data_IF_031355113038
#
_entry.id   IF_031355113038
#
_cell.length_a   1.000
_cell.length_b   1.000
_cell.length_c   1.000
_cell.angle_alpha   90.00
_cell.angle_beta   90.00
_cell.angle_gamma   90.00
#
_symmetry.space_group_name_H-M   'P 1'
#
loop_
_entity.id
_entity.type
_entity.pdbx_description
1 polymer ?
#
# COMPACT_ATOMS: atom_id res chain seq x y z
N UNK A 1 -1.84 -27.59 59.85
CA UNK A 1 -2.09 -27.05 58.76
C UNK A 1 -0.36 -26.30 58.62
N UNK A 2 0.05 -25.68 57.83
CA UNK A 2 1.02 -25.41 57.53
C UNK A 2 0.60 -24.27 56.70
N UNK A 3 1.18 -23.01 56.35
CA UNK A 3 0.87 -21.40 56.06
C UNK A 3 1.71 -21.87 55.09
N UNK A 4 1.58 -21.43 53.92
CA UNK A 4 1.99 -21.89 52.44
C UNK A 4 2.74 -19.82 52.40
N UNK A 5 3.31 -19.92 52.17
CA UNK A 5 4.79 -18.73 51.87
C UNK A 5 4.03 -18.24 50.56
N UNK A 6 3.86 -17.14 50.40
CA UNK A 6 3.71 -16.25 49.14
C UNK A 6 4.73 -15.97 48.05
N UNK A 7 4.80 -16.15 46.79
CA UNK A 7 5.58 -15.94 46.09
C UNK A 7 6.54 -14.68 46.42
N UNK A 8 7.79 -14.94 46.28
CA UNK A 8 8.96 -14.29 47.01
C UNK A 8 9.07 -13.28 45.55
N UNK A 9 9.21 -11.64 46.02
CA UNK A 9 9.19 -10.60 45.37
C UNK A 9 10.12 -10.91 44.34
N UNK A 10 11.46 -11.84 44.07
CA UNK A 10 11.88 -11.81 42.75
C UNK A 10 11.24 -12.66 41.67
N UNK A 11 9.85 -12.96 42.11
CA UNK A 11 9.19 -13.57 40.73
C UNK A 11 8.50 -12.60 40.01
N UNK A 12 7.79 -11.61 40.46
CA UNK A 12 7.32 -10.24 40.46
C UNK A 12 8.24 -9.54 39.10
N UNK A 13 9.74 -9.30 39.56
CA UNK A 13 10.36 -8.49 39.13
C UNK A 13 10.92 -9.03 37.58
N UNK A 14 11.16 -10.52 37.65
CA UNK A 14 11.43 -11.55 36.52
C UNK A 14 10.71 -10.95 35.60
N UNK A 15 9.47 -11.14 36.27
CA UNK A 15 7.90 -11.23 34.95
C UNK A 15 8.17 -9.77 34.27
N UNK A 16 8.23 -8.96 34.82
CA UNK A 16 8.09 -7.47 34.27
C UNK A 16 9.24 -7.05 33.98
N UNK A 17 10.61 -7.44 34.25
CA UNK A 17 11.76 -7.43 33.38
C UNK A 17 11.85 -8.10 32.26
N UNK A 18 10.89 -9.11 32.19
CA UNK A 18 10.63 -10.05 30.52
C UNK A 18 9.75 -9.16 29.73
N UNK A 19 8.63 -8.77 30.43
CA UNK A 19 7.83 -8.14 29.73
C UNK A 19 8.50 -6.82 29.21
N UNK A 20 9.07 -5.97 29.81
CA UNK A 20 9.80 -4.99 29.32
C UNK A 20 10.48 -5.46 28.46
N UNK A 21 11.69 -6.78 28.16
CA UNK A 21 12.38 -6.54 27.36
C UNK A 21 11.59 -7.25 26.21
N UNK A 22 10.36 -7.68 26.34
CA UNK A 22 9.79 -8.03 25.18
C UNK A 22 9.23 -6.84 24.46
N UNK A 23 8.64 -5.82 25.15
CA UNK A 23 8.05 -4.73 24.49
C UNK A 23 9.59 -3.26 24.10
N UNK A 24 10.70 -3.91 24.73
CA UNK A 24 12.00 -3.36 23.97
C UNK A 24 12.56 -4.03 22.78
N UNK A 25 12.21 -5.21 22.85
CA UNK A 25 12.41 -5.97 21.59
C UNK A 25 11.69 -5.80 20.48
N UNK A 26 10.23 -5.60 20.92
CA UNK A 26 9.24 -5.67 19.58
C UNK A 26 9.30 -3.96 18.99
N UNK A 27 10.21 -2.90 19.97
CA UNK A 27 10.17 -1.74 19.76
C UNK A 27 11.37 -1.72 18.69
N UNK A 28 11.96 -2.19 18.81
CA UNK A 28 12.99 -2.22 18.26
C UNK A 28 13.07 -3.12 16.76
N UNK A 29 12.18 -3.88 16.49
CA UNK A 29 12.12 -4.49 15.37
C UNK A 29 11.21 -3.85 14.20
N UNK A 30 10.46 -2.84 15.00
CA UNK A 30 10.26 -1.78 14.13
C UNK A 30 10.74 -0.41 13.67
N UNK A 31 12.07 -0.53 13.94
CA UNK A 31 12.69 0.26 13.50
C UNK A 31 13.86 -0.25 12.30
N UNK A 32 13.45 -1.64 11.96
CA UNK A 32 14.63 -2.13 11.63
C UNK A 32 14.08 -3.31 10.67
N UNK A 33 13.15 -2.91 9.39
CA UNK A 33 12.06 -3.60 8.11
C UNK A 33 12.45 -3.28 6.91
N UNK A 34 12.08 -3.73 6.17
CA UNK A 34 12.18 -2.95 5.04
C UNK A 34 10.96 -3.05 4.30
N UNK A 35 9.97 -2.09 4.94
CA UNK A 35 8.61 -2.43 4.21
C UNK A 35 8.68 -1.13 3.27
N UNK A 36 9.26 -0.23 3.48
CA UNK A 36 9.22 1.33 2.66
C UNK A 36 9.97 0.79 1.79
N UNK A 37 10.84 -0.37 1.35
CA UNK A 37 11.81 -0.27 0.75
C UNK A 37 10.79 -1.17 -0.59
N UNK A 38 10.17 -2.23 0.35
CA UNK A 38 9.20 -3.00 -0.69
C UNK A 38 8.18 -2.65 -1.35
N UNK A 39 7.37 -1.34 -0.39
CA UNK A 39 6.50 -0.59 -1.21
C UNK A 39 7.26 0.26 -2.55
N UNK A 40 8.23 0.86 -2.02
CA UNK A 40 8.84 1.86 -3.12
C UNK A 40 8.92 0.99 -4.49
N UNK A 41 9.43 -0.33 -4.54
CA UNK A 41 9.68 -1.25 -5.91
C UNK A 41 8.41 -1.89 -6.07
N UNK A 42 7.31 -1.65 -4.65
CA UNK A 42 5.96 -2.13 -5.65
C UNK A 42 5.27 -0.93 -6.50
N UNK A 43 5.47 0.21 -6.16
CA UNK A 43 5.24 1.53 -6.62
C UNK A 43 6.24 1.17 -7.67
N UNK A 44 7.53 1.30 -8.20
CA UNK A 44 8.15 1.28 -9.56
C UNK A 44 8.32 -0.18 -10.76
N UNK A 45 7.61 -1.13 -9.85
CA UNK A 45 6.93 -2.03 -10.68
C UNK A 45 5.66 -2.11 -11.26
N UNK A 46 4.62 -1.50 -10.84
CA UNK A 46 3.21 -0.58 -11.54
C UNK A 46 3.67 -0.06 -12.52
N UNK A 47 4.74 1.26 -12.12
CA UNK A 47 5.36 2.10 -13.74
C UNK A 47 5.68 1.53 -14.35
N UNK A 48 6.52 0.71 -14.05
CA UNK A 48 7.42 -0.56 -15.06
C UNK A 48 6.68 -0.87 -16.16
N UNK A 49 5.29 -2.03 -15.26
CA UNK A 49 4.52 -2.46 -16.19
C UNK A 49 3.28 -1.93 -16.86
N UNK A 50 3.03 -0.30 -16.94
CA UNK A 50 2.38 0.09 -17.38
C UNK A 50 3.21 0.95 -18.36
N UNK A 51 4.55 0.85 -18.33
CA UNK A 51 4.91 1.64 -19.60
C UNK A 51 5.11 0.87 -21.14
N UNK A 52 4.90 -0.13 -21.14
CA UNK A 52 4.43 -1.28 -22.35
C UNK A 52 3.19 -1.02 -22.25
N UNK A 53 1.77 -0.97 -21.40
CA UNK A 53 0.88 -0.97 -22.05
C UNK A 53 0.74 0.35 -22.56
N UNK A 54 1.42 1.45 -22.17
CA UNK A 54 1.02 3.07 -22.25
C UNK A 54 2.25 3.13 -23.77
N UNK A 55 3.15 2.57 -24.16
CA UNK A 55 3.75 2.31 -25.08
C UNK A 55 3.46 1.77 -26.52
N UNK A 56 3.31 0.09 -25.88
CA UNK A 56 2.76 -0.76 -26.82
C UNK A 56 1.55 -1.29 -26.96
N UNK A 57 0.62 -0.22 -26.28
CA UNK A 57 -0.69 -1.06 -26.13
C UNK A 57 -0.96 -2.45 -26.12
N UNK A 58 -0.31 -3.12 -24.92
CA UNK A 58 -0.26 -4.46 -25.01
C UNK A 58 0.79 -4.14 -23.47
N UNK A 59 0.68 -5.49 -22.72
CA UNK A 59 1.66 -6.05 -21.76
C UNK A 59 2.35 -7.86 -22.05
N UNK A 60 1.77 -8.04 -22.84
CA UNK A 60 2.86 -9.07 -23.75
C UNK A 60 4.38 -9.14 -22.98
N UNK A 61 4.46 -8.27 -23.40
CA UNK A 61 6.34 -8.39 -23.22
C UNK A 61 6.78 -8.29 -21.88
N UNK A 62 5.86 -8.20 -20.89
CA UNK A 62 5.84 -7.82 -19.34
C UNK A 62 6.71 -9.05 -18.71
N UNK A 63 7.73 -8.61 -18.03
CA UNK A 63 8.95 -9.93 -17.99
C UNK A 63 8.44 -11.26 -16.80
N UNK A 64 7.20 -10.78 -16.18
CA UNK A 64 6.21 -11.55 -15.26
C UNK A 64 5.33 -12.07 -15.85
N UNK A 65 4.85 -11.35 -16.95
CA UNK A 65 3.34 -12.31 -17.78
C UNK A 65 4.19 -13.35 -18.24
N UNK A 66 5.52 -13.03 -18.98
CA UNK A 66 6.28 -14.12 -19.95
C UNK A 66 6.57 -15.16 -18.98
N UNK A 67 7.15 -14.89 -17.78
CA UNK A 67 7.72 -15.77 -16.70
C UNK A 67 6.65 -16.85 -16.20
N UNK A 68 5.18 -16.23 -16.63
CA UNK A 68 3.70 -17.09 -15.70
C UNK A 68 3.17 -17.71 -16.81
N UNK A 69 3.54 -17.17 -17.88
CA UNK A 69 2.63 -17.58 -19.18
C UNK A 69 1.33 -17.23 -19.74
N UNK A 70 1.45 -15.73 -18.94
CA UNK A 70 -0.29 -14.91 -19.78
C UNK A 70 -0.87 -14.98 -18.23
N UNK A 71 -0.37 -15.19 -16.85
CA UNK A 71 -1.22 -15.28 -15.88
C UNK A 71 -1.11 -13.69 -15.13
N UNK A 72 -0.26 -13.08 -14.75
CA UNK A 72 0.04 -11.82 -14.20
C UNK A 72 0.84 -10.97 -14.52
N UNK A 73 1.16 -9.82 -14.60
CA UNK A 73 2.19 -8.83 -14.97
C UNK A 73 2.76 -7.94 -13.88
N UNK A 74 3.77 -7.74 -14.22
CA UNK A 74 4.39 -7.34 -12.41
C UNK A 74 3.61 -6.24 -12.10
N UNK A 75 2.81 -5.05 -12.52
CA UNK A 75 2.44 -4.13 -11.85
C UNK A 75 1.25 -4.67 -11.04
N UNK A 76 0.38 -5.97 -11.56
CA UNK A 76 -0.46 -6.69 -10.52
C UNK A 76 0.17 -6.99 -9.59
N UNK A 77 1.46 -7.94 -9.52
CA UNK A 77 2.04 -8.33 -8.67
C UNK A 77 2.87 -6.89 -7.15
N UNK A 78 2.86 -6.02 -7.58
CA UNK A 78 3.12 -5.13 -7.02
C UNK A 78 1.70 -4.53 -6.55
N UNK A 79 1.17 -4.53 -7.07
CA UNK A 79 -0.33 -4.57 -6.09
C UNK A 79 -0.94 -5.70 -4.79
N UNK A 80 -0.38 -6.67 -5.16
CA UNK A 80 -0.40 -7.65 -4.17
C UNK A 80 0.50 -7.29 -3.33
N UNK A 81 1.47 -7.12 -3.25
CA UNK A 81 2.33 -6.81 -2.76
C UNK A 81 2.10 -5.58 -1.52
N UNK A 82 1.39 -4.46 -2.22
CA UNK A 82 0.77 -3.38 -1.46
C UNK A 82 -0.09 -3.72 -0.31
N UNK A 83 -1.23 -4.62 -0.50
CA UNK A 83 -2.16 -5.40 -0.40
C UNK A 83 -1.60 -6.21 0.90
N UNK A 84 -0.88 -7.05 0.57
CA UNK A 84 -0.79 -8.07 1.90
C UNK A 84 0.11 -6.88 2.54
N UNK A 85 1.03 -6.40 2.56
CA UNK A 85 2.15 -5.05 3.42
C UNK A 85 1.26 -4.32 4.59
N UNK A 86 -0.09 -3.81 3.42
CA UNK A 86 -0.92 -3.24 4.68
C UNK A 86 -2.04 -4.10 5.24
N UNK A 87 -2.63 -5.36 4.88
CA UNK A 87 -2.89 -6.07 5.52
C UNK A 87 -2.34 -6.46 7.01
N UNK A 88 -1.03 -6.82 7.00
CA UNK A 88 -0.28 -7.14 7.99
C UNK A 88 -0.37 -5.36 8.89
N UNK A 89 0.70 -4.80 8.45
CA UNK A 89 0.39 -2.91 8.79
C UNK A 89 -0.66 -2.53 9.70
N UNK A 90 -2.13 -2.47 8.57
CA UNK A 90 -2.94 -2.02 9.55
C UNK A 90 -3.84 -2.81 10.34
N UNK A 91 -3.47 -4.41 10.70
CA UNK A 91 -3.65 -5.39 11.80
C UNK A 91 -2.68 -4.46 12.82
N UNK A 92 -1.47 -4.28 12.96
CA UNK A 92 -0.12 -3.38 14.05
C UNK A 92 -1.12 -2.29 14.43
N UNK A 93 -1.46 -1.20 13.48
CA UNK A 93 -2.00 -0.06 13.26
C UNK A 93 -3.48 0.04 13.82
N UNK A 94 -4.27 -1.39 14.14
CA UNK A 94 -5.29 -1.13 15.02
C UNK A 94 -4.74 -1.72 16.28
N UNK A 95 -4.26 -2.31 16.79
CA UNK A 95 -4.11 -3.13 18.03
C UNK A 95 -2.94 -1.99 18.72
N UNK A 96 -2.32 -1.17 18.21
CA UNK A 96 -1.36 -0.57 19.17
C UNK A 96 -1.97 1.18 19.19
N UNK A 97 -3.38 1.29 18.15
CA UNK A 97 -4.12 2.99 18.41
C UNK A 97 -5.03 2.64 19.56
N UNK A 98 -4.89 3.38 20.38
CA UNK A 98 -6.05 3.80 21.57
C UNK A 98 -7.45 3.96 21.39
N UNK A 99 -7.23 4.95 20.16
CA UNK A 99 -8.78 5.07 19.94
C UNK A 99 -9.08 4.51 18.66
N UNK A 100 -10.30 3.95 18.02
CA UNK A 100 -10.96 3.70 16.90
C UNK A 100 -11.01 5.26 15.65
N UNK A 101 -11.53 5.59 16.13
CA UNK A 101 -11.63 7.59 15.52
C UNK A 101 -10.21 7.85 14.99
N UNK A 102 -9.14 7.85 15.73
CA UNK A 102 -8.07 8.08 15.61
C UNK A 102 -7.17 6.96 14.42
N UNK A 103 -7.76 5.80 14.64
CA UNK A 103 -6.82 4.97 13.69
C UNK A 103 -7.53 5.39 12.55
N UNK A 104 -8.86 5.54 12.08
CA UNK A 104 -9.52 5.72 10.73
C UNK A 104 -8.99 7.41 10.47
N UNK A 105 -8.77 8.58 11.13
CA UNK A 105 -8.22 9.70 10.44
C UNK A 105 -6.30 9.43 10.05
N UNK A 106 -6.07 8.71 11.11
CA UNK A 106 -4.41 8.20 10.23
C UNK A 106 -4.67 7.76 8.94
N UNK A 107 -5.52 6.90 8.81
CA UNK A 107 -5.57 6.09 7.31
C UNK A 107 -6.25 7.33 6.32
N UNK A 108 -7.30 7.93 6.74
CA UNK A 108 -7.84 9.23 5.98
C UNK A 108 -6.70 9.58 5.62
N UNK A 109 -5.84 10.63 6.47
CA UNK A 109 -4.75 11.53 6.30
C UNK A 109 -3.81 10.12 5.59
N UNK A 110 -4.16 8.80 5.21
CA UNK A 110 -2.64 8.62 4.81
C UNK A 110 -3.13 8.73 2.92
N UNK A 111 -4.10 8.81 2.30
CA UNK A 111 -4.78 8.69 1.00
C UNK A 111 -5.39 9.89 0.99
N UNK A 112 -6.35 10.68 1.43
CA UNK A 112 -6.50 11.72 0.88
C UNK A 112 -6.05 12.84 0.25
N UNK A 113 -5.49 13.19 1.21
CA UNK A 113 -4.10 14.30 1.23
C UNK A 113 -3.05 14.44 -0.22
N UNK A 114 -2.38 13.50 -0.49
CA UNK A 114 -1.96 12.81 -1.49
C UNK A 114 -2.84 12.78 -2.92
N UNK A 115 -3.73 11.95 -2.99
CA UNK A 115 -4.91 11.57 -3.82
C UNK A 115 -5.31 13.22 -3.99
N UNK A 116 -5.71 14.13 -3.28
CA UNK A 116 -6.93 15.42 -3.78
C UNK A 116 -5.30 16.50 -4.51
N UNK A 117 -4.34 16.07 -3.79
CA UNK A 117 -2.95 17.27 -4.80
C UNK A 117 -2.51 16.64 -6.02
N UNK A 118 -3.23 15.32 -6.35
CA UNK A 118 -2.89 14.19 -7.71
C UNK A 118 -4.26 14.84 -8.62
N UNK A 119 -5.15 14.62 -8.32
CA UNK A 119 -6.83 15.21 -8.61
C UNK A 119 -6.49 16.73 -8.98
N UNK A 120 -5.91 17.57 -8.56
CA UNK A 120 -5.64 18.90 -9.00
C UNK A 120 -4.60 18.99 -9.81
N UNK A 121 -3.47 18.48 -9.76
CA UNK A 121 -2.33 18.56 -10.80
C UNK A 121 -3.26 17.97 -12.14
N UNK A 122 -3.36 16.87 -11.88
CA UNK A 122 -4.29 16.28 -13.35
C UNK A 122 -5.56 17.26 -13.87
N UNK A 123 -6.21 18.12 -13.26
CA UNK A 123 -7.42 18.86 -13.45
C UNK A 123 -7.15 20.19 -14.19
N UNK A 124 -6.08 20.49 -13.29
CA UNK A 124 -5.88 22.04 -13.21
C UNK A 124 -4.30 22.17 -13.84
N UNK A 125 -3.42 21.24 -14.10
CA UNK A 125 -2.18 21.11 -14.94
C UNK A 125 -2.37 20.22 -16.08
N UNK A 126 -2.33 19.17 -15.82
CA UNK A 126 -2.48 17.74 -16.87
C UNK A 126 -3.54 18.65 -18.09
N UNK A 127 -4.39 18.77 -17.87
CA UNK A 127 -5.63 18.70 -18.35
C UNK A 127 -5.86 19.76 -19.19
N UNK A 128 -5.33 20.98 -18.85
CA UNK A 128 -5.39 22.46 -20.16
C UNK A 128 -4.20 22.26 -20.67
N UNK A 129 -3.06 21.40 -20.43
CA UNK A 129 -1.97 20.90 -21.10
C UNK A 129 -2.35 19.94 -22.53
N UNK A 130 -3.39 18.97 -22.58
CA UNK A 130 -3.64 17.92 -22.95
C UNK A 130 -5.18 18.52 -24.15
N UNK A 131 -5.48 19.18 -23.05
CA UNK A 131 -7.49 18.79 -23.57
C UNK A 131 -6.75 19.88 -25.65
N UNK A 132 -7.92 19.50 -26.19
CA UNK A 132 -8.42 20.27 -27.77
C UNK A 132 -9.40 21.34 -27.37
N UNK A 133 -9.70 21.53 -26.04
CA UNK A 133 -10.72 22.18 -25.85
C UNK A 133 -10.23 23.83 -25.72
N UNK A 134 -10.70 24.90 -26.00
CA UNK A 134 -10.09 26.49 -25.18
C UNK A 134 -10.64 26.52 -23.64
N UNK A 135 -9.34 26.82 -23.09
CA UNK A 135 -9.48 26.80 -21.75
C UNK A 135 -10.93 27.18 -20.67
N UNK A 136 -11.56 27.95 -21.34
CA UNK A 136 -12.86 28.63 -21.16
C UNK A 136 -13.77 27.80 -21.42
N UNK A 137 -13.93 26.85 -21.92
CA UNK A 137 -15.30 25.58 -21.97
C UNK A 137 -14.65 24.79 -21.59
N UNK A 138 -13.39 24.18 -21.36
CA UNK A 138 -12.99 22.81 -20.50
C UNK A 138 -13.45 23.21 -19.05
N UNK A 139 -13.34 24.46 -18.40
CA UNK A 139 -13.46 24.39 -17.38
C UNK A 139 -14.88 24.91 -16.58
N UNK A 140 -15.73 25.46 -18.17
CA UNK A 140 -16.87 25.47 -17.96
C UNK A 140 -17.62 24.45 -17.96
N UNK A 141 -16.94 23.18 -18.19
CA UNK A 141 -17.60 21.86 -18.51
C UNK A 141 -18.12 21.11 -17.06
N UNK A 142 -19.56 20.98 -16.74
CA UNK A 142 -19.63 19.94 -15.02
C UNK A 142 -18.34 18.66 -15.43
N UNK A 143 -18.00 18.54 -16.53
CA UNK A 143 -16.90 17.53 -16.63
C UNK A 143 -15.80 17.29 -16.21
N UNK A 144 -15.23 18.22 -15.93
CA UNK A 144 -14.01 18.40 -15.50
C UNK A 144 -13.65 18.83 -13.79
N UNK A 145 -15.13 19.41 -13.34
CA UNK A 145 -15.61 19.05 -11.92
C UNK A 145 -16.13 17.92 -10.99
N UNK A 146 -16.63 16.97 -11.77
CA UNK A 146 -17.06 16.00 -11.44
C UNK A 146 -15.78 14.51 -11.48
N UNK A 147 -15.34 14.78 -12.83
CA UNK A 147 -14.09 14.51 -12.52
C UNK A 147 -13.21 14.53 -10.94
N UNK A 148 -12.87 15.39 -10.35
CA UNK A 148 -12.17 16.11 -9.22
C UNK A 148 -13.18 15.24 -8.39
N UNK A 149 -14.42 15.69 -7.96
CA UNK A 149 -15.49 15.72 -6.90
C UNK A 149 -15.39 14.45 -6.47
N UNK A 150 -15.78 13.41 -7.42
CA UNK A 150 -16.31 11.90 -7.65
C UNK A 150 -14.54 10.98 -7.13
N UNK A 151 -13.52 11.35 -8.04
CA UNK A 151 -12.74 10.46 -7.56
C UNK A 151 -11.81 11.19 -6.34
N UNK A 152 -12.31 12.21 -5.60
CA UNK A 152 -12.12 12.72 -3.82
C UNK A 152 -12.40 12.24 -3.54
N UNK A 153 -14.01 11.33 -3.27
CA UNK A 153 -14.41 10.42 -2.59
C UNK A 153 -14.65 9.42 -3.08
N UNK A 154 -13.50 8.68 -3.88
CA UNK A 154 -12.51 7.28 -4.17
C UNK A 154 -14.33 7.04 -5.45
N UNK A 155 -14.80 7.63 -5.86
CA UNK A 155 -15.57 7.25 -6.91
C UNK A 155 -15.07 7.49 -8.30
N UNK A 156 -14.14 6.26 -8.40
CA UNK A 156 -13.05 6.13 -9.74
C UNK A 156 -13.64 6.02 -10.81
N UNK A 157 -15.44 5.78 -11.36
CA UNK A 157 -16.13 5.89 -12.43
C UNK A 157 -15.62 6.83 -13.68
N UNK A 158 -15.47 8.20 -12.93
CA UNK A 158 -14.98 9.14 -13.90
C UNK A 158 -13.30 9.21 -14.11
N UNK A 159 -13.26 8.76 -15.11
CA UNK A 159 -11.60 8.09 -15.62
C UNK A 159 -11.20 9.11 -16.55
N UNK A 160 -12.23 9.99 -17.39
CA UNK A 160 -11.27 11.12 -18.24
C UNK A 160 -12.05 12.17 -18.38
N UNK A 161 -11.26 13.46 -18.72
CA UNK A 161 -11.39 14.84 -19.05
C UNK A 161 -11.96 15.31 -20.09
N UNK A 162 -12.92 16.34 -20.05
CA UNK A 162 -13.28 16.92 -21.37
C UNK A 162 -12.34 17.07 -22.62
N UNK A 163 -12.22 16.82 -23.37
CA UNK A 163 -11.42 17.53 -24.67
C UNK A 163 -10.08 16.25 -24.69
N UNK A 164 -9.24 16.05 -23.05
CA UNK A 164 -8.43 15.26 -22.99
C UNK A 164 -8.17 13.81 -24.09
N UNK A 165 -7.15 13.63 -24.36
CA UNK A 165 -6.89 12.46 -25.44
C UNK A 165 -5.25 12.42 -25.52
N UNK A 166 -4.32 11.95 -24.72
CA UNK A 166 -2.97 11.91 -25.05
C UNK A 166 -2.44 11.41 -26.43
N UNK A 167 -3.23 10.09 -26.84
CA UNK A 167 -3.29 9.43 -27.81
C UNK A 167 -4.21 8.82 -28.25
N UNK A 168 -4.33 8.23 -29.64
CA UNK A 168 -5.49 7.37 -30.11
C UNK A 168 -5.14 5.95 -29.69
N UNK A 169 -6.56 5.52 -29.06
CA UNK A 169 -6.42 4.24 -28.13
C UNK A 169 -7.82 4.24 -27.31
N UNK A 170 -7.79 3.03 -26.87
CA UNK A 170 -8.29 2.93 -25.81
C UNK A 170 -8.36 3.16 -24.65
N UNK A 171 -7.49 3.07 -24.00
CA UNK A 171 -6.55 3.89 -22.62
C UNK A 171 -5.95 5.15 -22.61
N UNK A 172 -5.86 5.80 -24.27
CA UNK A 172 -5.26 7.16 -24.60
C UNK A 172 -6.15 7.74 -23.80
N UNK A 173 -7.09 8.02 -23.15
CA UNK A 173 -7.72 9.11 -22.95
C UNK A 173 -8.23 8.91 -21.47
N UNK A 174 -7.56 7.61 -20.55
CA UNK A 174 -7.58 7.83 -19.32
C UNK A 174 -6.71 8.46 -18.64
N UNK A 175 -6.79 9.51 -17.47
CA UNK A 175 -6.24 10.16 -17.38
C UNK A 175 -5.42 9.66 -16.03
N UNK A 176 -5.96 8.62 -14.98
CA UNK A 176 -5.74 7.94 -13.93
C UNK A 176 -5.86 6.48 -13.68
N UNK A 177 -5.50 5.48 -14.66
CA UNK A 177 -5.98 4.12 -14.14
C UNK A 177 -6.07 3.77 -13.02
N UNK A 178 -4.53 3.60 -12.56
CA UNK A 178 -4.28 3.21 -10.81
C UNK A 178 -4.90 3.33 -9.81
N UNK A 179 -5.85 4.33 -10.32
CA UNK A 179 -6.80 5.00 -9.09
C UNK A 179 -7.66 3.54 -8.38
N UNK A 180 -8.00 2.99 -9.53
CA UNK A 180 -8.50 1.42 -9.54
C UNK A 180 -8.99 0.70 -8.14
N UNK A 181 -8.01 0.52 -7.31
CA UNK A 181 -7.18 0.18 -5.78
C UNK A 181 -7.64 0.88 -4.94
N UNK A 182 -7.50 2.42 -4.98
CA UNK A 182 -7.67 2.93 -3.52
C UNK A 182 -9.17 2.57 -2.98
N UNK A 183 -10.06 2.74 -4.16
CA UNK A 183 -11.34 2.39 -3.11
C UNK A 183 -11.64 1.26 -2.60
N UNK A 184 -10.89 0.11 -2.88
CA UNK A 184 -10.33 -1.05 -2.42
C UNK A 184 -9.68 -0.90 -0.95
N UNK A 185 -8.73 -0.34 -1.21
CA UNK A 185 -7.95 -0.21 -0.24
C UNK A 185 -8.89 0.39 1.21
N UNK A 186 -9.48 1.19 1.05
CA UNK A 186 -10.17 2.16 1.79
C UNK A 186 -11.47 1.14 2.46
N UNK A 187 -12.14 0.60 1.80
CA UNK A 187 -13.00 -0.79 1.58
C UNK A 187 -12.74 -1.61 2.63
N UNK A 188 -11.05 -2.37 2.57
CA UNK A 188 -10.66 -2.83 3.58
C UNK A 188 -10.63 -2.34 4.91
N UNK A 189 -9.94 -1.03 5.07
CA UNK A 189 -9.54 -0.57 6.18
C UNK A 189 -10.65 -0.08 7.08
N UNK A 190 -11.79 -0.24 5.92
CA UNK A 190 -13.47 -0.37 7.02
C UNK A 190 -13.94 -1.11 7.46
N UNK A 191 -13.51 -2.54 6.75
CA UNK A 191 -14.05 -3.66 7.32
C UNK A 191 -13.12 -4.11 8.39
N UNK A 192 -11.53 -3.92 8.32
CA UNK A 192 -10.67 -3.94 9.27
C UNK A 192 -10.89 -3.11 10.63
N UNK A 193 -11.93 -2.07 10.65
CA UNK A 193 -12.35 -1.17 11.51
C UNK A 193 -13.44 -1.48 11.88
N UNK A 194 -14.64 -2.32 11.43
CA UNK A 194 -15.41 -2.81 11.79
C UNK A 194 -15.66 -4.09 12.51
N UNK A 195 -14.68 -5.38 11.93
CA UNK A 195 -14.08 -6.23 12.73
C UNK A 195 -13.58 -5.59 13.98
N UNK A 196 -12.67 -4.58 14.02
CA UNK A 196 -12.22 -4.30 15.43
C UNK A 196 -12.53 -3.64 16.01
N UNK A 197 -13.75 -2.68 16.21
CA UNK A 197 -14.84 -2.46 16.45
C UNK A 197 -15.45 -3.77 17.57
N UNK A 198 -16.06 -4.37 16.42
CA UNK A 198 -16.49 -5.68 16.90
C UNK A 198 -15.70 -6.72 17.97
N UNK A 199 -14.43 -6.37 18.04
CA UNK A 199 -13.33 -7.11 18.79
C UNK A 199 -13.66 -8.67 17.99
N UNK A 200 -13.52 -8.80 16.87
CA UNK A 200 -13.38 -9.69 16.13
C UNK A 200 -12.34 -10.05 15.41
N UNK A 201 -10.97 -9.29 15.96
CA UNK A 201 -10.21 -9.48 15.10
C UNK A 201 -8.94 -10.50 15.26
N UNK A 202 -9.56 -11.99 15.17
CA UNK A 202 -8.90 -13.60 15.81
C UNK A 202 -8.19 -13.68 14.66
N UNK A 203 -7.56 -14.26 15.05
CA UNK A 203 -6.87 -15.40 13.74
C UNK A 203 -7.63 -16.63 13.17
N UNK A 204 -9.01 -16.95 13.71
CA UNK A 204 -10.39 -17.95 12.78
C UNK A 204 -10.55 -16.82 11.64
N UNK A 205 -10.79 -15.16 11.84
CA UNK A 205 -11.48 -14.71 11.46
C UNK A 205 -10.70 -14.18 10.09
N UNK A 206 -9.71 -13.41 10.11
CA UNK A 206 -8.54 -13.66 9.57
C UNK A 206 -8.46 -14.73 8.61
N UNK A 207 -8.36 -15.99 8.93
CA UNK A 207 -8.20 -17.04 8.07
C UNK A 207 -9.44 -17.82 7.25
N UNK A 208 -10.56 -17.08 8.29
CA UNK A 208 -11.85 -16.99 6.97
C UNK A 208 -12.03 -16.31 6.09
N UNK A 209 -11.54 -14.69 6.35
CA UNK A 209 -11.45 -13.76 4.91
C UNK A 209 -10.38 -14.09 3.78
N UNK A 210 -9.68 -14.83 4.66
CA UNK A 210 -7.97 -15.28 3.50
C UNK A 210 -8.86 -16.59 2.56
N UNK A 211 -9.34 -17.38 3.29
CA UNK A 211 -10.20 -18.96 2.80
C UNK A 211 -11.43 -17.63 1.46
N UNK A 212 -12.20 -17.31 1.79
CA UNK A 212 -13.10 -16.19 1.24
C UNK A 212 -12.68 -15.22 0.19
N UNK A 213 -11.47 -14.96 0.43
CA UNK A 213 -10.48 -14.06 -0.59
C UNK A 213 -10.31 -14.78 -1.93
N UNK A 214 -9.33 -16.13 -1.50
CA UNK A 214 -9.19 -17.14 -2.43
C UNK A 214 -10.27 -17.88 -3.05
N UNK A 215 -10.89 -17.68 -2.29
CA UNK A 215 -12.59 -18.09 -3.43
C UNK A 215 -13.04 -17.28 -4.35
N UNK A 216 -12.71 -16.01 -3.96
CA UNK A 216 -13.34 -15.01 -4.57
C UNK A 216 -11.71 -14.59 -6.14
N UNK A 217 -10.74 -15.66 -5.97
CA UNK A 217 -10.49 -15.50 -6.96
C UNK A 217 -10.67 -15.92 -8.07
N UNK A 218 -11.44 -17.14 -7.83
CA UNK A 218 -11.59 -17.64 -8.91
C UNK A 218 -13.35 -17.28 -9.79
N UNK A 219 -13.87 -16.48 -9.15
CA UNK A 219 -15.22 -16.07 -9.39
C UNK A 219 -14.68 -14.62 -10.06
N UNK A 220 -15.11 -13.86 -11.01
CA UNK A 220 -15.30 -12.55 -11.61
C UNK A 220 -16.23 -11.94 -11.08
N UNK A 221 -15.05 -11.21 -10.27
CA UNK A 221 -15.60 -10.02 -9.68
C UNK A 221 -15.42 -8.59 -9.85
N UNK A 222 -14.58 -8.64 -11.08
CA UNK A 222 -14.36 -7.16 -11.22
C UNK A 222 -14.79 -5.90 -11.57
N UNK A 223 -16.39 -6.48 -11.81
CA UNK A 223 -17.01 -5.61 -12.43
C UNK A 223 -17.33 -3.98 -11.35
N UNK A 224 -17.30 -4.32 -10.41
CA UNK A 224 -16.97 -2.66 -9.57
C UNK A 224 -15.71 -3.12 -8.15
N UNK A 225 -15.69 -1.99 -7.65
CA UNK A 225 -15.36 -1.55 -6.68
C UNK A 225 -14.94 -2.02 -5.38
N UNK A 226 -16.38 -3.00 -5.09
CA UNK A 226 -16.31 -3.93 -3.94
C UNK A 226 -16.15 -5.68 -4.61
N UNK A 227 -16.38 -5.62 -5.49
CA UNK A 227 -15.98 -7.43 -6.39
C UNK A 227 -14.31 -7.39 -6.49
N UNK A 228 -13.62 -6.08 -6.73
CA UNK A 228 -12.67 -5.99 -6.84
C UNK A 228 -11.94 -6.28 -5.24
N UNK A 229 -12.53 -5.69 -4.48
CA UNK A 229 -11.93 -5.55 -3.46
C UNK A 229 -12.04 -6.51 -2.38
N UNK A 230 -13.38 -7.67 -2.86
CA UNK A 230 -13.31 -8.97 -2.47
C UNK A 230 -12.12 -9.62 -3.23
N UNK A 231 -11.83 -9.51 -4.50
CA UNK A 231 -10.59 -10.13 -5.13
C UNK A 231 -9.26 -10.06 -4.55
N UNK A 232 -9.38 -8.77 -3.67
CA UNK A 232 -7.78 -7.91 -3.08
C UNK A 232 -7.62 -8.89 -1.89
N UNK A 233 -8.50 -9.13 -1.36
CA UNK A 233 -9.27 -10.10 -0.10
C UNK A 233 -8.40 -11.18 0.57
N UNK A 234 -7.61 -11.90 -0.41
CA UNK A 234 -7.11 -12.88 -0.37
C UNK A 234 -5.32 -12.05 0.27
N UNK A 235 -5.23 -11.26 -0.51
CA UNK A 235 -3.59 -10.81 -0.98
C UNK A 235 -3.70 -10.33 1.04
N UNK A 236 -5.01 -9.30 1.06
CA UNK A 236 -4.91 -8.51 2.32
C UNK A 236 -4.50 -9.15 3.88
N UNK A 237 -6.06 -9.85 3.65
CA UNK A 237 -6.30 -11.21 4.80
C UNK A 237 -4.83 -12.44 5.03
N UNK A 238 -3.93 -12.93 3.75
CA UNK A 238 -3.19 -13.32 4.01
C UNK A 238 -1.93 -12.58 5.10
N UNK A 239 -1.94 -11.22 4.74
CA UNK A 239 -0.86 -10.24 5.71
C UNK A 239 -1.50 -10.15 6.72
N UNK A 240 -2.86 -10.25 7.58
CA UNK A 240 -3.71 -10.30 8.60
C UNK A 240 -2.83 -11.71 9.34
N UNK A 241 -3.24 -12.74 8.75
CA UNK A 241 -2.95 -14.14 8.88
C UNK A 241 -1.87 -13.92 9.56
N UNK A 242 -0.50 -13.73 9.06
CA UNK A 242 0.80 -13.33 9.47
C UNK A 242 0.86 -12.76 10.56
N UNK A 243 -0.03 -11.36 10.53
CA UNK A 243 0.51 -10.35 11.73
C UNK A 243 -0.31 -11.47 12.78
N UNK A 244 -1.45 -12.03 12.81
CA UNK A 244 -1.72 -13.26 14.14
C UNK A 244 -0.50 -13.98 14.52
N UNK A 245 -0.15 -14.65 12.84
CA UNK A 245 0.37 -16.09 13.63
C UNK A 245 2.19 -15.31 14.22
N UNK A 246 2.61 -14.46 14.14
CA UNK A 246 3.40 -13.46 14.63
C UNK A 246 4.09 -13.43 16.07
N UNK A 247 3.03 -14.52 16.59
CA UNK A 247 2.70 -14.42 18.03
C UNK A 247 3.32 -15.99 18.58
N UNK A 248 3.95 -16.70 17.67
CA UNK A 248 3.68 -17.89 17.62
C UNK A 248 5.71 -17.99 17.74
N UNK A 249 6.48 -16.61 17.37
CA UNK A 249 7.93 -16.17 17.28
C UNK A 249 8.66 -15.80 16.31
N UNK A 250 10.10 -15.65 16.49
CA UNK A 250 10.53 -15.36 15.22
C UNK A 250 10.47 -16.90 14.17
N UNK A 251 10.55 -17.87 14.64
CA UNK A 251 10.60 -19.08 13.72
C UNK A 251 9.39 -19.31 12.78
N UNK A 252 8.52 -18.29 12.79
CA UNK A 252 7.62 -18.05 11.91
C UNK A 252 8.42 -17.65 10.28
N UNK A 253 9.19 -16.27 10.55
CA UNK A 253 9.85 -15.66 9.40
C UNK A 253 11.56 -16.62 8.77
N UNK A 254 11.53 -18.00 9.20
CA UNK A 254 12.63 -19.26 8.72
C UNK A 254 12.94 -18.78 7.52
N UNK A 255 14.15 -19.61 7.18
CA UNK A 255 14.76 -19.34 5.62
C UNK A 255 14.06 -20.52 4.86
N UNK A 256 13.81 -21.50 5.87
CA UNK A 256 13.15 -22.91 4.95
C UNK A 256 12.08 -22.71 4.50
N UNK A 257 10.80 -22.11 5.43
CA UNK A 257 9.75 -21.54 5.18
C UNK A 257 9.65 -20.93 3.36
N UNK A 258 10.81 -19.74 3.62
CA UNK A 258 10.63 -18.90 2.28
C UNK A 258 11.04 -19.68 1.16
N UNK A 259 12.18 -20.87 1.78
CA UNK A 259 12.31 -21.68 0.38
C UNK A 259 11.24 -22.24 -0.21
N UNK A 260 10.44 -22.81 1.06
CA UNK A 260 9.10 -23.45 0.66
C UNK A 260 8.34 -23.04 0.02
N UNK A 261 7.90 -21.47 0.42
CA UNK A 261 6.99 -20.95 -0.53
C UNK A 261 7.80 -20.36 -1.66
N UNK A 262 8.79 -20.07 -1.88
CA UNK A 262 9.01 -20.07 -3.06
C UNK A 262 9.37 -21.16 -4.53
N UNK A 263 9.47 -22.25 -3.46
CA UNK A 263 9.28 -23.34 -4.52
C UNK A 263 7.80 -23.57 -4.50
N UNK A 264 6.94 -23.39 -3.77
CA UNK A 264 5.36 -23.21 -3.77
C UNK A 264 4.86 -22.64 -5.25
N UNK A 265 5.77 -21.41 -5.27
CA UNK A 265 5.27 -20.30 -5.85
C UNK A 265 5.38 -20.65 -7.35
N UNK A 266 6.45 -20.92 -7.91
CA UNK A 266 7.23 -21.80 -8.40
C UNK A 266 6.56 -22.87 -9.28
N UNK A 267 5.81 -23.38 -8.35
CA UNK A 267 5.08 -25.02 -8.91
C UNK A 267 3.90 -24.36 -9.21
N UNK A 268 3.59 -23.16 -8.72
CA UNK A 268 1.98 -22.99 -8.99
C UNK A 268 2.16 -21.88 -10.83
N UNK A 269 3.23 -21.99 -11.59
CA UNK A 269 3.37 -21.55 -12.63
C UNK A 269 3.17 -22.52 -13.79
N UNK A 270 3.64 -23.35 -13.82
CA UNK A 270 2.74 -24.37 -14.82
C UNK A 270 1.01 -24.72 -14.91
N UNK A 271 0.95 -24.83 -13.26
CA UNK A 271 -0.48 -24.87 -12.59
C UNK A 271 -1.58 -24.16 -12.93
N UNK A 272 -1.14 -22.60 -13.68
CA UNK A 272 -2.04 -21.96 -14.08
C UNK A 272 -2.71 -21.44 -12.77
N UNK A 273 -1.71 -21.28 -11.72
CA UNK A 273 -2.40 -20.92 -10.18
C UNK A 273 -1.53 -19.82 -9.23
N UNK A 274 -0.49 -19.57 -10.29
CA UNK A 274 -0.03 -18.12 -9.79
C UNK A 274 -0.46 -17.02 -9.26
N UNK A 275 -1.43 -16.87 -9.57
CA UNK A 275 -2.29 -15.48 -8.50
C UNK A 275 -2.81 -15.60 -7.55
N UNK A 276 -3.23 -16.95 -7.51
CA UNK A 276 -4.02 -17.57 -6.09
C UNK A 276 -2.55 -18.23 -5.20
N UNK A 277 -1.53 -18.60 -6.15
CA UNK A 277 -0.35 -18.92 -5.29
C UNK A 277 0.36 -17.70 -4.33
N UNK A 278 0.51 -16.53 -5.05
CA UNK A 278 0.59 -15.59 -4.66
C UNK A 278 0.15 -14.99 -3.23
N UNK A 279 -1.33 -15.08 -3.24
CA UNK A 279 -1.95 -14.81 -2.54
C UNK A 279 -1.40 -15.35 -1.02
N UNK A 280 -0.71 -16.75 -0.92
CA UNK A 280 -0.45 -17.68 0.21
C UNK A 280 1.22 -17.47 0.57
N UNK A 281 1.69 -18.01 -0.76
CA UNK A 281 3.10 -17.98 -0.84
C UNK A 281 4.12 -16.59 -1.01
N UNK A 282 3.52 -15.82 -2.61
CA UNK A 282 3.88 -14.76 -2.38
C UNK A 282 4.13 -13.62 -0.99
N UNK A 283 2.48 -13.57 -0.75
CA UNK A 283 2.48 -12.90 0.58
C UNK A 283 3.20 -13.30 2.06
N UNK A 284 3.74 -14.08 1.94
CA UNK A 284 4.96 -15.16 3.28
C UNK A 284 6.13 -14.43 2.59
N UNK A 285 6.78 -14.25 0.97
CA UNK A 285 7.68 -14.00 1.19
C UNK A 285 8.03 -12.29 1.09
N UNK A 286 7.22 -11.75 0.92
CA UNK A 286 7.00 -10.77 0.86
C UNK A 286 7.12 -9.98 2.42
N UNK A 287 6.46 -10.75 3.26
CA UNK A 287 6.68 -10.74 4.74
C UNK A 287 7.81 -10.91 5.17
N UNK A 288 8.55 -12.06 4.87
CA UNK A 288 10.03 -12.34 5.08
C UNK A 288 10.49 -11.84 4.53
N UNK A 289 10.71 -10.92 3.57
CA UNK A 289 11.96 -10.30 3.03
C UNK A 289 11.76 -8.51 4.06
N UNK A 290 10.10 -8.25 4.43
CA UNK A 290 9.96 -6.91 5.33
C UNK A 290 10.86 -7.30 6.38
N UNK A 291 10.45 -8.56 7.05
CA UNK A 291 10.23 -8.63 8.62
C UNK A 291 11.88 -9.25 8.47
N UNK A 292 12.68 -9.89 7.95
CA UNK A 292 13.88 -10.73 7.88
C UNK A 292 15.29 -10.09 8.22
N UNK A 293 15.86 -10.22 9.49
CA UNK A 293 16.84 -9.26 9.88
C UNK A 293 18.37 -9.21 9.52
N UNK A 294 18.18 -10.23 8.50
CA UNK A 294 19.75 -10.94 7.89
C UNK A 294 19.48 -10.08 7.14
N UNK A 295 18.74 -9.87 6.16
CA UNK A 295 19.09 -8.49 4.94
C UNK A 295 19.55 -7.43 5.60
N UNK A 296 19.50 -6.68 4.78
CA UNK A 296 20.43 -5.09 4.92
C UNK A 296 19.38 -4.58 4.60
N UNK A 297 19.15 -3.70 5.91
CA UNK A 297 17.78 -2.39 5.89
C UNK A 297 18.22 -1.31 4.90
N UNK A 298 17.46 -1.33 4.36
CA UNK A 298 17.67 0.13 3.19
C UNK A 298 16.54 1.13 3.49
N UNK A 299 17.13 2.30 4.10
CA UNK A 299 16.56 3.71 4.43
C UNK A 299 15.92 4.02 3.31
N UNK A 300 14.86 3.62 2.32
CA UNK A 300 14.28 3.81 1.38
C UNK A 300 13.09 4.84 2.01
N UNK A 301 12.83 4.86 3.13
CA UNK A 301 12.29 6.61 3.69
C UNK A 301 13.07 7.50 4.03
N UNK A 302 14.23 7.38 3.88
CA UNK A 302 15.45 8.60 4.02
C UNK A 302 14.64 9.80 3.79
N UNK A 303 14.12 9.61 2.99
CA UNK A 303 13.81 10.81 1.78
C UNK A 303 12.47 11.38 1.80
N UNK A 304 11.34 10.69 2.59
CA UNK A 304 9.95 10.44 2.69
C UNK A 304 9.20 9.06 2.53
N UNK A 305 7.98 8.87 2.69
CA UNK A 305 6.99 7.60 2.54
C UNK A 305 6.37 8.17 0.93
N UNK A 306 7.45 7.92 -0.08
CA UNK A 306 7.57 8.24 -1.39
C UNK A 306 6.66 7.22 -2.19
N UNK A 307 6.59 5.81 -1.49
CA UNK A 307 5.90 4.76 -2.44
C UNK A 307 4.31 5.38 -2.58
N UNK A 308 3.11 6.22 -2.15
CA UNK A 308 1.90 6.46 -2.37
C UNK A 308 1.99 7.95 -3.74
N UNK A 309 2.99 8.71 -3.92
CA UNK A 309 3.20 9.60 -4.53
C UNK A 309 3.55 9.15 -5.85
N UNK A 310 4.43 7.86 -5.85
CA UNK A 310 5.23 7.03 -7.25
C UNK A 310 4.02 6.59 -7.97
N UNK A 311 2.85 5.82 -6.29
CA UNK A 311 1.74 5.17 -7.52
C UNK A 311 0.74 5.91 -8.27
N UNK A 312 0.55 6.72 -7.81
CA UNK A 312 -0.68 7.76 -7.83
C UNK A 312 -0.24 8.55 -8.98
N UNK A 313 0.99 9.46 -8.92
CA UNK A 313 1.14 10.19 -10.19
C UNK A 313 1.84 9.49 -11.53
N UNK A 314 2.34 8.09 -11.32
CA UNK A 314 2.73 7.82 -12.09
C UNK A 314 2.23 7.43 -13.61
N UNK A 315 0.44 7.01 -13.58
CA UNK A 315 0.34 7.29 -14.89
C UNK A 315 0.10 8.61 -15.41
N UNK A 316 -0.31 9.10 -14.93
CA UNK A 316 -1.12 10.34 -15.11
C UNK A 316 1.08 11.24 -16.34
N UNK A 317 1.79 11.04 -15.38
CA UNK A 317 3.22 11.35 -16.04
C UNK A 317 3.44 10.67 -17.13
N UNK A 318 3.33 9.19 -16.87
CA UNK A 318 4.08 8.79 -18.40
C UNK A 318 2.48 8.82 -19.65
N UNK A 319 1.34 9.23 -19.44
CA UNK A 319 0.63 9.41 -20.11
C UNK A 319 0.93 10.75 -20.85
N UNK A 320 2.15 11.45 -20.19
CA UNK A 320 1.95 12.62 -20.67
C UNK A 320 3.60 12.68 -21.16
N UNK A 321 4.36 11.74 -21.37
CA UNK A 321 5.26 11.54 -21.64
C UNK A 321 5.14 11.13 -22.64
N UNK A 322 4.20 10.31 -23.19
CA UNK A 322 3.60 9.65 -24.51
C UNK A 322 3.49 10.56 -25.27
N UNK A 323 2.72 11.38 -25.02
CA UNK A 323 1.88 12.29 -26.08
C UNK A 323 3.27 13.31 -26.19
N UNK A 324 4.38 13.79 -25.17
CA UNK A 324 5.18 14.73 -25.88
C UNK A 324 6.00 13.83 -26.72
N UNK A 325 6.19 12.59 -26.64
CA UNK A 325 6.94 11.77 -27.76
C UNK A 325 6.44 11.91 -29.00
N UNK A 326 4.63 11.95 -29.28
CA UNK A 326 3.83 11.73 -30.30
C UNK A 326 3.16 10.14 -30.53
N UNK A 327 3.57 9.36 -29.17
CA UNK A 327 3.39 7.87 -29.10
C UNK A 327 4.36 7.18 -30.26
N UNK A 328 5.12 7.64 -30.10
CA UNK A 328 6.22 6.75 -31.18
C UNK A 328 7.50 6.71 -30.13
N UNK A 329 7.41 6.55 -28.79
CA UNK A 329 8.68 5.91 -27.92
C UNK A 329 8.21 4.48 -27.57
N UNK A 330 9.15 3.73 -27.39
CA UNK A 330 9.46 2.60 -27.34
C UNK A 330 9.18 2.94 -25.33
N UNK A 331 8.73 1.70 -24.66
CA UNK A 331 8.39 1.60 -23.23
C UNK A 331 9.49 2.12 -22.34
N UNK A 332 10.54 1.20 -23.26
CA UNK A 332 12.23 1.75 -22.07
C UNK A 332 12.46 3.60 -21.90
N UNK A 333 12.37 3.62 -23.24
CA UNK A 333 12.06 5.41 -23.25
C UNK A 333 10.89 6.07 -22.40
N UNK A 334 10.05 5.76 -22.05
CA UNK A 334 8.91 5.82 -21.28
C UNK A 334 9.00 5.76 -20.06
N UNK A 335 9.21 4.85 -19.41
CA UNK A 335 9.74 4.14 -18.17
C UNK A 335 10.88 4.95 -17.86
N UNK A 336 12.50 5.02 -18.57
CA UNK A 336 13.11 5.77 -18.33
C UNK A 336 13.15 7.29 -17.94
N UNK A 337 12.19 7.86 -18.86
CA UNK A 337 11.99 9.52 -18.74
C UNK A 337 10.96 9.44 -17.20
N UNK A 338 9.84 8.75 -17.04
CA UNK A 338 8.80 8.77 -16.54
C UNK A 338 8.94 8.54 -15.06
N UNK A 339 10.01 7.35 -15.02
CA UNK A 339 10.13 7.37 -13.16
C UNK A 339 10.82 8.54 -12.95
N UNK A 340 12.29 8.84 -13.33
CA UNK A 340 12.43 9.91 -12.31
C UNK A 340 11.58 10.98 -12.49
N UNK A 341 10.85 11.46 -13.50
CA UNK A 341 9.98 12.55 -13.11
C UNK A 341 8.92 12.16 -12.20
N UNK A 342 7.85 11.19 -11.83
CA UNK A 342 7.44 10.86 -11.12
C UNK A 342 8.11 10.89 -9.81
N UNK A 343 9.01 10.17 -9.58
CA UNK A 343 9.96 10.13 -7.92
C UNK A 343 10.50 11.85 -7.64
N UNK A 344 10.08 12.97 -8.37
CA UNK A 344 11.06 14.35 -8.01
C UNK A 344 9.30 15.35 -7.91
N UNK A 345 7.91 14.34 -8.26
CA UNK A 345 6.52 14.79 -8.34
C UNK A 345 6.22 14.15 -7.51
N UNK A 346 6.47 13.17 -6.76
CA UNK A 346 6.31 12.25 -5.67
C UNK A 346 6.72 13.13 -3.99
N UNK A 347 8.59 13.42 -4.36
CA UNK A 347 9.00 14.06 -3.38
C UNK A 347 8.59 14.93 -3.17
N UNK A 348 8.13 16.17 -4.32
CA UNK A 348 7.66 17.19 -3.74
C UNK A 348 5.91 17.29 -3.59
N UNK A 349 5.17 16.14 -3.74
CA UNK A 349 3.97 15.93 -3.37
C UNK A 349 3.84 15.67 -2.00
N UNK A 350 4.92 14.63 -1.83
CA UNK A 350 5.42 14.38 0.24
C UNK A 350 5.54 15.45 0.86
N UNK A 351 6.41 16.34 0.56
CA UNK A 351 7.02 17.61 1.23
C UNK A 351 5.53 18.60 1.51
N UNK A 352 5.61 19.04 0.76
CA UNK A 352 4.20 20.09 0.38
C UNK A 352 3.08 19.63 0.70
N UNK A 353 2.48 18.65 0.79
CA UNK A 353 1.45 18.41 1.14
C UNK A 353 0.95 16.86 2.16
N UNK A 354 1.70 15.46 2.01
CA UNK A 354 1.32 14.37 2.98
C UNK A 354 2.35 14.90 4.30
N UNK A 355 3.09 15.42 4.54
CA UNK A 355 3.65 15.31 5.31
C UNK A 355 3.39 16.07 6.33
N UNK A 356 2.56 17.18 5.82
CA UNK A 356 1.84 18.29 6.88
C UNK A 356 0.42 18.03 7.02
N UNK A 357 -0.11 17.20 6.76
CA UNK A 357 -1.57 16.76 7.08
C UNK A 357 -1.25 15.24 7.83
N UNK A 358 0.00 14.49 7.71
CA UNK A 358 0.03 13.35 9.02
C UNK A 358 -0.30 14.11 9.91
N UNK A 359 -1.11 12.82 10.58
CA UNK A 359 -1.28 12.84 12.21
C UNK A 359 -0.13 13.09 13.34
N UNK A 360 -0.07 14.04 13.49
CA UNK A 360 1.01 14.25 14.95
C UNK A 360 0.44 14.17 16.12
N UNK A 361 0.61 12.91 16.40
CA UNK A 361 0.35 12.09 17.91
C UNK A 361 0.73 13.64 18.50
N UNK A 362 -0.15 14.12 19.51
CA UNK A 362 0.35 15.25 20.64
C UNK A 362 0.56 14.43 21.87
N UNK A 363 1.69 13.80 21.64
CA UNK A 363 2.59 13.14 22.83
C UNK A 363 4.01 13.85 23.10
N UNK A 364 3.88 14.83 23.64
CA UNK A 364 5.00 14.94 25.04
C UNK A 364 4.65 16.66 25.15
N UNK A 365 3.64 17.77 25.09
CA UNK A 365 3.84 18.84 26.02
C UNK A 365 3.92 18.03 27.54
N UNK A 366 5.00 17.88 27.85
CA UNK A 366 5.22 18.05 28.94
C UNK A 366 5.30 19.49 29.53
N UNK A 367 4.19 19.77 31.06
CA UNK A 367 4.39 20.49 32.09
C UNK A 367 5.88 20.90 32.27
N UNK A 368 6.73 21.67 31.60
CA UNK A 368 8.01 22.00 32.69
C UNK A 368 8.29 21.68 33.77
N UNK A 369 8.55 20.64 34.60
CA UNK A 369 8.77 20.43 35.96
C UNK A 369 9.27 21.47 36.47
N UNK A 370 8.51 22.70 37.24
CA UNK A 370 9.49 23.60 37.86
C UNK A 370 10.16 22.96 38.78
N UNK A 371 11.75 23.34 39.02
CA UNK A 371 12.56 22.50 39.71
C UNK A 371 12.37 22.66 41.39
N UNK A 372 12.43 21.41 41.85
CA UNK A 372 11.80 22.20 43.71
C UNK A 372 13.06 22.81 44.33
N UNK A 373 12.66 23.52 44.75
CA UNK A 373 13.38 24.41 45.48
C UNK A 373 14.35 23.77 46.58
N UNK A 374 15.44 23.21 46.67
CA UNK A 374 16.12 22.86 46.96
C UNK A 374 15.93 23.49 48.85
N UNK A 375 15.62 23.01 49.84
CA UNK A 375 15.56 22.75 51.22
C UNK A 375 17.11 22.71 51.49
N UNK A 376 17.84 24.04 51.93
CA UNK A 376 19.15 24.25 52.44
C UNK A 376 18.95 24.44 53.64
N UNK A 377 19.61 23.24 54.61
CA UNK A 377 20.35 23.69 56.07
C UNK A 377 21.67 24.06 55.61
#
# INVERSE_FOLDING_TARGET
MPVERGPSGGECEAGFTRCLQGHHGERRLERHNNFDLLRLLAALSVIFSHAFLLAENSQDHDPLMILTGGQAILGLAGVFVFFTISGYLISQSFDTTPSPFVFLAKRALRIFPGLFGCLIVCVLAIGPLVTNLPMSEYLAKPETWLFLLHNAVLDIHYNRLPGVVFWPGNIGGIVNGPLWSLPCEALLYLMLFGLGACRLLTLPVSLILLATGMLCLQIDLVDNSFGSALWLLGFFAAGMCLYRLRRFGPHLFAWHWALLALIGLALSIPAGLFIAAFALFGSYLVLYLALNRRLPVVRAARFGDLSYGLYIYGWPVEQCVVYATGATAPWWVVFAIAAPLTAAIAFLSWHLIEKRCRWQSRAAARPALAPAAATGD
#
